data_IF_225565555893
#
_entry.id   IF_225565555893
#
_cell.length_a   1.000
_cell.length_b   1.000
_cell.length_c   1.000
_cell.angle_alpha   90.00
_cell.angle_beta   90.00
_cell.angle_gamma   90.00
#
_symmetry.space_group_name_H-M   'P 1'
#
loop_
_entity.id
_entity.type
_entity.pdbx_description
1 polymer ?
#
# COMPACT_ATOMS: atom_id res chain seq x y z
N UNK A 1 18.01 11.08 -19.88
CA UNK A 1 17.24 11.46 -19.43
C UNK A 1 16.21 9.87 -18.61
N UNK A 2 16.15 9.82 -17.66
CA UNK A 2 16.44 8.43 -16.71
C UNK A 2 15.63 8.85 -15.54
N UNK A 3 14.61 9.96 -15.45
CA UNK A 3 13.81 10.41 -14.33
C UNK A 3 12.32 10.47 -14.24
N UNK A 4 11.78 9.76 -15.37
CA UNK A 4 10.33 9.71 -15.51
C UNK A 4 9.77 8.88 -15.11
N UNK A 5 10.60 7.78 -14.77
CA UNK A 5 9.92 6.33 -14.47
C UNK A 5 10.12 5.99 -12.99
N UNK A 6 10.60 6.73 -11.80
CA UNK A 6 10.29 6.81 -10.75
C UNK A 6 9.49 7.19 -9.74
N UNK A 7 8.77 8.79 -11.01
CA UNK A 7 7.79 9.32 -10.15
C UNK A 7 6.53 8.67 -10.10
N UNK A 8 5.67 8.02 -10.80
CA UNK A 8 4.99 7.11 -11.27
C UNK A 8 4.35 6.22 -10.17
N UNK A 9 4.99 5.83 -9.68
CA UNK A 9 4.42 4.69 -8.81
C UNK A 9 4.02 5.21 -7.45
N UNK A 10 4.72 6.52 -6.83
CA UNK A 10 4.08 6.52 -5.71
C UNK A 10 2.57 7.37 -5.98
N UNK A 11 2.51 8.40 -6.64
CA UNK A 11 1.49 8.67 -7.27
C UNK A 11 -0.05 8.38 -7.84
N UNK A 12 0.54 6.87 -8.18
CA UNK A 12 -0.48 6.03 -8.34
C UNK A 12 -1.03 5.42 -7.66
N UNK A 13 -0.48 5.24 -6.09
CA UNK A 13 -1.79 4.75 -4.69
C UNK A 13 -1.78 6.31 -4.41
N UNK A 14 -1.46 6.96 -4.77
CA UNK A 14 -2.55 8.37 -4.25
C UNK A 14 -4.01 8.50 -4.96
N UNK A 15 -3.97 7.87 -6.46
CA UNK A 15 -4.93 8.03 -7.46
C UNK A 15 -6.11 6.58 -7.01
N UNK A 16 -5.38 5.82 -6.55
CA UNK A 16 -6.20 4.27 -6.13
C UNK A 16 -7.61 4.60 -5.17
N UNK A 17 -8.79 3.67 -5.44
CA UNK A 17 -9.23 3.92 -4.87
C UNK A 17 -9.17 2.83 -3.75
N UNK A 18 -10.17 2.83 -2.24
CA UNK A 18 -10.09 2.32 -1.03
C UNK A 18 -10.26 0.85 -1.35
N UNK A 19 -10.54 0.64 -2.28
CA UNK A 19 -10.86 -0.94 -2.68
C UNK A 19 -9.73 -1.67 -3.54
N UNK A 20 -9.09 -0.82 -4.24
CA UNK A 20 -8.06 -0.93 -5.08
C UNK A 20 -6.71 -1.68 -4.22
N UNK A 21 -6.80 -0.10 -3.04
CA UNK A 21 -5.78 -0.14 -1.82
C UNK A 21 -6.00 -2.23 -0.96
N UNK A 22 -7.03 -2.29 -1.01
CA UNK A 22 -7.40 -3.30 -0.13
C UNK A 22 -6.92 -4.37 -0.72
N UNK A 23 -7.24 -4.76 -1.84
CA UNK A 23 -7.62 -5.46 -3.18
C UNK A 23 -5.55 -5.83 -3.35
N UNK A 24 -5.03 -4.68 -3.01
CA UNK A 24 -3.13 -4.88 -3.20
C UNK A 24 -2.57 -5.39 -1.64
N UNK A 25 -3.42 -4.83 -0.92
CA UNK A 25 -2.81 -5.29 0.80
C UNK A 25 -3.27 -6.85 0.07
N UNK A 26 -4.67 -7.36 0.30
CA UNK A 26 -4.78 -8.64 0.44
C UNK A 26 -4.41 -9.53 -0.60
N UNK A 27 -3.55 -9.08 -1.67
CA UNK A 27 -2.40 -9.76 -2.91
C UNK A 27 -1.12 -9.58 -2.11
N UNK A 28 -1.19 -9.03 -1.51
CA UNK A 28 0.59 -8.66 -0.90
C UNK A 28 0.59 -9.98 0.21
N UNK A 29 1.74 -11.05 -0.23
CA UNK A 29 2.19 -12.06 1.10
C UNK A 29 2.75 -11.38 2.28
N UNK A 30 2.42 -12.05 3.52
CA UNK A 30 3.14 -11.83 4.37
C UNK A 30 4.49 -11.48 4.26
N UNK A 31 5.01 -12.39 3.30
CA UNK A 31 6.46 -11.86 3.46
C UNK A 31 7.03 -10.73 3.00
N UNK A 32 5.99 -10.51 2.04
CA UNK A 32 6.06 -9.05 1.29
C UNK A 32 6.05 -7.79 2.12
N UNK A 33 4.96 -8.24 2.65
CA UNK A 33 4.39 -7.29 3.70
C UNK A 33 5.84 -7.14 4.84
N UNK A 34 6.06 -8.07 5.40
CA UNK A 34 7.72 -7.99 6.59
C UNK A 34 8.36 -7.43 5.56
N UNK A 35 8.59 -7.92 4.33
CA UNK A 35 9.89 -6.29 3.67
C UNK A 35 9.03 -5.84 2.63
N UNK A 36 7.90 -4.93 2.90
CA UNK A 36 7.44 -4.13 1.76
C UNK A 36 7.94 -3.06 1.41
N UNK A 37 8.35 -3.67 -0.20
CA UNK A 37 8.64 -2.58 -0.93
C UNK A 37 7.96 -1.09 -1.08
N UNK A 38 8.70 -0.27 -1.61
CA UNK A 38 8.34 1.52 -1.49
C UNK A 38 6.79 1.11 -1.67
N UNK A 39 6.36 0.30 -2.87
CA UNK A 39 5.10 0.29 -3.22
C UNK A 39 4.35 -0.49 -2.13
N UNK A 40 4.91 -1.12 -1.75
CA UNK A 40 4.16 -1.26 -0.68
C UNK A 40 3.63 -0.63 0.57
N UNK A 41 4.72 0.20 1.46
CA UNK A 41 4.63 1.36 1.88
C UNK A 41 3.87 2.05 1.98
N UNK A 42 3.51 2.41 0.04
CA UNK A 42 2.95 3.56 0.57
C UNK A 42 1.63 3.17 0.27
N UNK A 43 1.22 2.05 -0.14
CA UNK A 43 -0.22 1.13 0.19
C UNK A 43 -0.38 1.39 1.00
N UNK A 44 0.45 1.01 2.63
CA UNK A 44 0.46 1.04 3.96
C UNK A 44 -0.21 2.35 4.46
N UNK A 45 0.49 3.25 3.71
CA UNK A 45 0.11 4.55 4.48
C UNK A 45 -0.86 5.68 4.20
N UNK A 46 -1.20 5.14 3.03
CA UNK A 46 -2.50 5.46 1.88
C UNK A 46 -3.73 4.79 3.08
N UNK A 47 -3.79 3.34 3.28
CA UNK A 47 -4.68 2.95 4.25
C UNK A 47 -4.80 3.33 5.57
N UNK A 48 -3.65 3.71 6.14
CA UNK A 48 -3.62 4.25 7.23
C UNK A 48 -4.41 5.79 7.12
N UNK A 49 -3.78 6.73 6.25
CA UNK A 49 -4.21 8.10 6.10
C UNK A 49 -5.89 8.03 5.61
N UNK A 50 -6.90 6.89 5.33
CA UNK A 50 -7.98 6.88 4.86
C UNK A 50 -8.57 6.15 5.69
N UNK A 51 -7.64 5.62 6.95
CA UNK A 51 -8.66 5.01 8.14
C UNK A 51 -8.99 3.59 7.63
N UNK A 52 -8.92 3.18 6.39
CA UNK A 52 -9.05 1.92 5.92
C UNK A 52 -8.67 0.24 6.27
N UNK A 53 -9.68 -0.20 7.42
CA UNK A 53 -9.11 -1.57 7.71
C UNK A 53 -9.40 -2.12 7.13
N UNK A 54 -8.56 -2.79 6.53
CA UNK A 54 -8.44 -4.40 6.25
C UNK A 54 -8.92 -5.43 6.63
N UNK A 55 -9.83 -6.17 6.32
CA UNK A 55 -10.53 -7.47 7.29
C UNK A 55 -8.99 -8.28 7.70
N UNK A 56 -7.90 -7.96 7.01
CA UNK A 56 -6.84 -9.07 7.10
C UNK A 56 -5.89 -8.55 8.32
N UNK A 57 -5.65 -7.75 9.31
CA UNK A 57 -5.22 -6.98 10.45
C UNK A 57 -5.09 -8.21 11.08
N UNK A 58 -3.76 -8.53 11.24
CA UNK A 58 -3.09 -9.10 12.84
C UNK A 58 -3.36 -7.54 13.59
N UNK A 59 -4.26 -7.52 14.45
CA UNK A 59 -4.25 -6.43 15.22
C UNK A 59 -2.75 -5.53 15.50
N UNK A 60 -1.97 -4.75 14.80
CA UNK A 60 -1.63 -4.23 15.68
C UNK A 60 -1.53 -3.26 16.42
N UNK A 61 -1.59 -3.78 17.51
CA UNK A 61 -1.59 -3.47 19.08
C UNK A 61 -0.66 -2.27 18.87
N UNK A 62 -0.99 -1.22 19.19
CA UNK A 62 0.28 -0.34 19.78
C UNK A 62 -0.07 -0.74 21.11
#
# INVERSE_FOLDING_TARGET
MTDTVRKTHEDDVGLMTDKELIDTWEAASGKEIENASPFMRAVIEAMAKRDISSSSHPRVAW
#
